data_IF_036526722381
#
_entry.id   IF_036526722381
#
_cell.length_a   1.000
_cell.length_b   1.000
_cell.length_c   1.000
_cell.angle_alpha   90.00
_cell.angle_beta   90.00
_cell.angle_gamma   90.00
#
_symmetry.space_group_name_H-M   'P 1'
#
loop_
_entity.id
_entity.type
_entity.pdbx_description
1 polymer ?
#
# COMPACT_ATOMS: atom_id res chain seq x y z
N UNK A 1 -19.21 5.60 -9.55
CA UNK A 1 -18.74 4.32 -8.57
C UNK A 1 -18.92 4.74 -7.08
N UNK A 2 -20.37 3.91 -6.83
CA UNK A 2 -20.65 4.74 -5.07
C UNK A 2 -19.68 4.04 -4.62
N UNK A 3 -18.24 4.72 -3.50
CA UNK A 3 -18.19 3.97 -2.36
C UNK A 3 -18.31 3.60 -1.10
N UNK A 4 -19.74 2.94 -1.42
CA UNK A 4 -20.04 2.11 0.15
C UNK A 4 -19.76 1.73 0.56
N UNK A 5 -19.73 1.14 1.84
CA UNK A 5 -19.23 0.19 2.94
C UNK A 5 -19.37 -1.03 2.17
N UNK A 6 -20.74 -1.43 1.29
CA UNK A 6 -20.73 -2.51 0.79
C UNK A 6 -19.74 -2.94 -0.57
N UNK A 7 -19.80 -1.76 -1.11
CA UNK A 7 -18.92 -1.91 -2.23
C UNK A 7 -16.89 -2.50 -2.31
N UNK A 8 -16.92 -1.52 -1.32
CA UNK A 8 -15.37 -1.56 -0.28
C UNK A 8 -15.10 -2.97 0.27
N UNK A 9 -16.36 -3.81 0.80
CA UNK A 9 -16.37 -4.79 1.06
C UNK A 9 -15.82 -5.78 0.15
N UNK A 10 -17.13 -6.24 -0.98
CA UNK A 10 -16.68 -6.51 -1.93
C UNK A 10 -15.65 -6.39 -2.84
N UNK A 11 -14.94 -5.50 -3.19
CA UNK A 11 -13.25 -5.42 -3.79
C UNK A 11 -12.31 -5.60 -2.62
N UNK A 12 -12.39 -5.39 -1.39
CA UNK A 12 -11.64 -6.01 -0.56
C UNK A 12 -11.52 -7.69 -0.71
N UNK A 13 -12.59 -8.12 -0.81
CA UNK A 13 -12.98 -9.96 -1.18
C UNK A 13 -12.40 -10.16 -2.01
N UNK A 14 -12.67 -9.00 -3.12
CA UNK A 14 -12.17 -9.63 -4.74
C UNK A 14 -10.43 -9.71 -4.86
N UNK A 15 -10.00 -8.88 -4.25
CA UNK A 15 -8.59 -8.44 -3.84
C UNK A 15 -7.69 -9.54 -3.02
N UNK A 16 -8.54 -10.55 -2.39
CA UNK A 16 -7.53 -11.25 -1.35
C UNK A 16 -8.10 -12.44 -2.31
N UNK A 17 -9.04 -13.14 -3.15
CA UNK A 17 -9.12 -14.00 -4.53
C UNK A 17 -7.73 -13.76 -4.90
N UNK A 18 -8.03 -12.66 -5.67
CA UNK A 18 -6.46 -12.36 -6.54
C UNK A 18 -4.93 -12.55 -6.20
N UNK A 19 -4.77 -12.11 -4.58
CA UNK A 19 -4.01 -11.98 -4.19
C UNK A 19 -3.37 -13.26 -3.78
N UNK A 20 -4.48 -14.11 -3.43
CA UNK A 20 -4.17 -15.81 -3.03
C UNK A 20 -3.79 -16.45 -4.07
N UNK A 21 -4.69 -16.29 -5.34
CA UNK A 21 -4.75 -16.71 -6.55
C UNK A 21 -3.59 -16.52 -7.33
N UNK A 22 -2.96 -15.20 -7.53
CA UNK A 22 -2.18 -14.80 -8.57
C UNK A 22 -0.81 -14.75 -7.99
N UNK A 23 -0.44 -15.32 -6.51
CA UNK A 23 0.76 -15.08 -5.89
C UNK A 23 1.99 -15.87 -6.76
N UNK A 24 2.74 -15.08 -7.37
CA UNK A 24 3.81 -15.98 -8.23
C UNK A 24 4.65 -16.16 -6.88
N UNK A 25 4.82 -17.62 -7.15
CA UNK A 25 6.43 -17.95 -5.85
C UNK A 25 7.49 -17.61 -6.99
N UNK A 26 8.26 -16.94 -6.38
CA UNK A 26 9.41 -16.26 -7.13
C UNK A 26 10.87 -17.07 -6.18
N UNK A 27 10.37 -17.66 -4.96
CA UNK A 27 10.96 -18.30 -4.08
C UNK A 27 11.34 -20.30 -4.70
N UNK A 28 10.27 -20.41 -5.73
CA UNK A 28 10.70 -21.68 -6.32
C UNK A 28 11.46 -21.75 -7.61
N UNK A 29 12.20 -22.94 -7.75
CA UNK A 29 13.53 -23.28 -9.12
C UNK A 29 12.77 -22.88 -10.02
N UNK A 30 13.60 -22.47 -11.18
CA UNK A 30 13.30 -22.30 -12.62
C UNK A 30 13.31 -23.54 -13.08
N UNK A 31 11.86 -24.53 -13.39
CA UNK A 31 12.49 -26.04 -13.77
C UNK A 31 12.97 -25.82 -15.59
N UNK A 32 13.49 -26.87 -15.27
CA UNK A 32 14.93 -26.92 -16.00
C UNK A 32 13.92 -27.08 -17.53
N UNK A 33 13.40 -28.07 -17.57
CA UNK A 33 12.42 -28.59 -19.13
C UNK A 33 11.84 -27.32 -19.70
N UNK A 34 12.05 -26.12 -19.31
CA UNK A 34 11.88 -24.95 -20.59
C UNK A 34 12.39 -25.24 -21.85
N UNK A 35 11.43 -24.72 -22.82
CA UNK A 35 11.94 -24.11 -23.82
C UNK A 35 12.97 -22.60 -23.68
N UNK A 36 13.74 -22.08 -24.35
CA UNK A 36 14.65 -21.08 -24.23
C UNK A 36 13.87 -19.74 -24.41
N UNK A 37 12.70 -19.78 -25.05
CA UNK A 37 11.95 -18.61 -24.80
C UNK A 37 11.54 -18.43 -24.19
N UNK A 38 10.46 -19.78 -23.42
CA UNK A 38 9.76 -20.05 -21.82
C UNK A 38 11.18 -19.25 -20.57
N UNK A 39 12.14 -20.00 -21.05
CA UNK A 39 13.06 -19.81 -19.68
C UNK A 39 13.22 -18.31 -20.04
N UNK A 40 13.76 -17.02 -21.40
CA UNK A 40 13.74 -16.23 -20.74
C UNK A 40 12.75 -14.81 -20.52
N UNK A 41 11.26 -15.57 -21.24
CA UNK A 41 10.54 -15.03 -20.68
C UNK A 41 9.81 -14.78 -19.18
N UNK A 42 10.56 -15.73 -18.26
CA UNK A 42 10.37 -15.99 -16.86
C UNK A 42 11.25 -15.21 -16.14
N UNK A 43 12.33 -15.19 -17.01
CA UNK A 43 13.68 -14.08 -16.58
C UNK A 43 13.41 -12.59 -16.61
N UNK A 44 13.20 -12.55 -17.87
CA UNK A 44 12.08 -11.12 -17.89
C UNK A 44 10.98 -10.59 -17.13
N UNK A 45 10.25 -11.77 -16.69
CA UNK A 45 9.20 -11.21 -15.64
C UNK A 45 9.91 -11.09 -14.52
N UNK A 46 10.20 -11.86 -14.04
CA UNK A 46 11.18 -11.69 -12.78
C UNK A 46 11.79 -10.68 -12.46
N UNK A 47 12.67 -10.41 -13.34
CA UNK A 47 13.45 -8.90 -13.71
C UNK A 47 12.66 -7.88 -13.17
N UNK A 48 11.74 -7.65 -14.11
CA UNK A 48 10.12 -6.71 -14.42
C UNK A 48 9.67 -6.67 -12.72
N UNK A 49 9.35 -7.31 -12.23
CA UNK A 49 8.76 -7.79 -10.80
C UNK A 49 9.75 -7.07 -9.74
N UNK A 50 10.90 -7.43 -9.75
CA UNK A 50 11.89 -7.20 -8.90
C UNK A 50 12.27 -5.78 -9.00
N UNK A 51 12.17 -5.01 -10.25
CA UNK A 51 12.52 -3.34 -10.37
C UNK A 51 11.44 -2.72 -9.80
N UNK A 52 9.98 -3.43 -9.77
CA UNK A 52 9.07 -2.79 -9.98
C UNK A 52 8.31 -2.57 -7.89
N UNK A 53 8.72 -3.80 -7.25
CA UNK A 53 9.39 -3.36 -5.97
C UNK A 53 10.10 -3.08 -5.25
N UNK A 54 11.21 -2.96 -6.07
CA UNK A 54 12.43 -1.92 -5.45
C UNK A 54 11.94 -0.22 -5.64
N UNK A 55 11.14 -0.31 -6.79
CA UNK A 55 10.47 1.36 -6.60
C UNK A 55 9.29 1.28 -6.22
N UNK A 56 8.31 0.73 -5.65
CA UNK A 56 7.58 0.44 -5.26
C UNK A 56 8.03 0.91 -3.29
N UNK A 57 7.68 1.43 -2.76
CA UNK A 57 8.03 2.30 -1.46
C UNK A 57 7.19 0.72 -0.60
N UNK A 58 7.81 0.23 0.25
CA UNK A 58 6.89 -0.54 1.12
C UNK A 58 6.18 -0.02 1.76
N UNK A 59 4.80 -0.60 2.19
CA UNK A 59 3.44 0.14 2.52
C UNK A 59 3.55 0.76 3.65
N UNK A 60 3.12 2.23 4.30
CA UNK A 60 4.23 2.97 5.32
C UNK A 60 5.38 4.09 5.42
N UNK A 61 5.77 3.76 4.41
CA UNK A 61 6.68 4.90 3.76
C UNK A 61 5.88 6.34 3.55
N UNK A 62 6.09 7.30 3.90
CA UNK A 62 5.92 8.69 3.71
C UNK A 62 4.99 8.83 2.18
N UNK A 63 5.06 8.32 1.70
CA UNK A 63 5.17 8.26 -0.06
C UNK A 63 4.27 7.21 -0.37
N UNK A 64 4.36 6.54 0.10
CA UNK A 64 2.82 5.34 -0.13
C UNK A 64 1.89 5.53 0.35
N UNK A 65 0.95 5.28 -0.47
CA UNK A 65 0.01 5.12 -0.62
C UNK A 65 -1.21 4.11 0.53
N UNK A 66 -1.21 3.95 1.35
CA UNK A 66 -2.22 3.47 1.81
C UNK A 66 -3.53 2.35 1.27
N UNK A 67 -3.12 1.10 0.39
CA UNK A 67 -4.49 0.82 -0.63
C UNK A 67 -5.59 0.03 0.57
N UNK A 68 -5.63 0.28 1.59
CA UNK A 68 -6.79 -0.39 2.48
C UNK A 68 -8.44 0.14 2.14
N UNK A 69 -9.44 0.05 2.27
CA UNK A 69 -10.62 0.22 2.36
C UNK A 69 -10.55 0.59 4.46
N UNK A 70 -11.10 1.23 4.88
CA UNK A 70 -11.25 2.11 5.98
C UNK A 70 -11.71 0.75 6.88
N UNK A 71 -12.75 -0.11 6.74
CA UNK A 71 -13.05 -1.41 7.53
C UNK A 71 -11.98 -2.09 7.31
N UNK A 72 -11.12 -2.46 6.48
CA UNK A 72 -10.09 -3.51 6.12
C UNK A 72 -9.00 -2.68 7.26
N UNK A 73 -8.66 -1.58 7.30
CA UNK A 73 -7.81 -1.11 7.96
C UNK A 73 -7.87 -0.90 9.93
N UNK A 74 -9.66 -0.36 10.51
CA UNK A 74 -10.03 -0.69 11.17
C UNK A 74 -9.84 -2.48 11.92
N UNK A 75 -10.43 -3.18 10.72
CA UNK A 75 -9.65 -4.85 11.27
C UNK A 75 -8.02 -4.77 11.63
N UNK A 76 -7.70 -4.59 10.75
CA UNK A 76 -5.92 -4.73 10.57
C UNK A 76 -5.63 -4.33 11.61
N UNK A 77 -5.95 -2.67 11.97
CA UNK A 77 -5.38 -2.08 14.00
C UNK A 77 -6.00 -2.96 14.86
N UNK A 78 -7.06 -3.18 14.65
CA UNK A 78 -8.32 -4.23 16.08
C UNK A 78 -6.70 -5.41 16.22
N UNK A 79 -5.92 -5.69 15.41
CA UNK A 79 -5.85 -7.07 15.50
C UNK A 79 -4.20 -7.18 15.60
N UNK A 80 -3.62 -5.68 16.02
CA UNK A 80 -2.31 -5.00 16.34
C UNK A 80 -0.99 -5.41 14.93
N UNK A 81 -1.56 -5.75 13.82
CA UNK A 81 -0.84 -5.88 12.72
C UNK A 81 -0.43 -4.61 12.20
N UNK A 82 -0.80 -3.20 12.56
CA UNK A 82 -0.84 -2.30 12.47
C UNK A 82 0.39 -0.91 13.63
N UNK A 83 1.84 -0.97 12.87
CA UNK A 83 2.79 -0.14 13.82
C UNK A 83 1.65 1.23 14.03
N UNK A 84 1.27 1.70 15.15
CA UNK A 84 0.82 2.96 15.99
C UNK A 84 1.50 4.08 15.11
N UNK A 85 2.62 4.14 14.69
CA UNK A 85 3.32 5.25 14.50
C UNK A 85 3.56 5.25 12.14
N UNK A 86 2.93 4.09 12.06
CA UNK A 86 2.48 3.62 10.56
C UNK A 86 0.84 3.78 10.54
N UNK A 87 -0.03 4.66 10.87
CA UNK A 87 -1.42 4.62 10.78
C UNK A 87 -1.80 5.14 10.27
N UNK A 88 -2.32 5.04 9.12
CA UNK A 88 -2.65 5.66 8.13
C UNK A 88 -4.28 6.71 8.11
N UNK A 89 -4.68 6.20 8.80
CA UNK A 89 -5.90 6.95 9.68
C UNK A 89 -5.97 8.04 10.54
N UNK A 90 -4.50 8.39 10.25
CA UNK A 90 -4.05 9.51 11.18
C UNK A 90 -3.26 11.06 9.68
N UNK A 91 -3.91 11.58 10.02
CA UNK A 91 -3.74 13.08 8.59
C UNK A 91 -2.13 13.20 8.71
N UNK A 92 -1.51 12.78 7.99
CA UNK A 92 0.01 12.84 7.48
C UNK A 92 1.05 14.24 8.07
N UNK A 93 -0.15 15.23 8.63
CA UNK A 93 0.10 16.47 9.36
C UNK A 93 0.52 16.09 11.12
N UNK A 94 -0.23 15.22 11.29
CA UNK A 94 -0.20 14.47 12.89
C UNK A 94 0.33 13.40 12.85
N UNK A 95 1.53 12.88 11.83
CA UNK A 95 2.25 11.51 11.76
C UNK A 95 3.40 11.99 12.47
N UNK A 96 3.90 10.71 13.41
CA UNK A 96 5.07 11.22 14.25
C UNK A 96 6.50 11.50 13.43
N UNK A 97 6.51 10.76 11.80
CA UNK A 97 7.48 11.12 11.19
C UNK A 97 7.19 12.88 9.97
N UNK A 98 6.32 13.52 10.91
CA UNK A 98 6.01 14.41 10.20
C UNK A 98 6.93 15.84 10.60
N UNK A 99 7.97 16.88 9.56
CA UNK A 99 8.20 17.46 9.88
C UNK A 99 7.41 18.66 10.67
N UNK A 100 7.96 19.14 12.20
CA UNK A 100 7.18 20.29 12.80
C UNK A 100 7.48 21.20 12.29
N UNK A 101 8.24 21.46 11.47
CA UNK A 101 8.20 23.09 10.98
C UNK A 101 7.29 22.90 10.00
N UNK A 102 6.75 22.57 9.01
CA UNK A 102 6.14 22.39 8.01
C UNK A 102 4.87 22.42 8.65
N UNK A 103 4.64 21.01 10.20
CA UNK A 103 3.13 21.11 10.27
C UNK A 103 2.85 22.47 10.67
N UNK A 104 3.47 23.34 11.67
CA UNK A 104 3.90 24.66 11.66
C UNK A 104 3.40 25.90 10.62
N UNK A 105 4.06 25.31 9.61
CA UNK A 105 3.64 26.52 8.11
C UNK A 105 2.24 26.49 7.79
N UNK A 106 1.83 24.84 7.76
CA UNK A 106 0.90 24.42 7.57
C UNK A 106 -0.82 25.15 8.12
N UNK A 107 -0.27 24.79 9.69
CA UNK A 107 -1.38 25.03 10.79
C UNK A 107 -1.55 26.94 10.03
N UNK A 108 -0.11 27.53 10.74
CA UNK A 108 -0.68 29.40 10.56
C UNK A 108 -1.10 29.46 8.85
N UNK A 109 -1.13 28.92 7.77
CA UNK A 109 -1.79 28.85 6.62
C UNK A 109 -3.07 28.90 7.25
N UNK A 110 -3.67 27.94 7.32
CA UNK A 110 -5.03 27.47 7.49
C UNK A 110 -5.71 28.51 8.44
N UNK A 111 -5.07 28.91 10.07
CA UNK A 111 -5.53 29.83 11.01
C UNK A 111 -5.80 31.28 9.60
N UNK A 112 -4.49 31.64 9.15
CA UNK A 112 -4.97 32.76 7.89
C UNK A 112 -6.25 32.98 6.91
N UNK A 113 -6.36 31.72 6.15
CA UNK A 113 -7.19 31.60 5.08
C UNK A 113 -8.39 31.38 5.67
N UNK A 114 -8.78 31.37 7.29
CA UNK A 114 -10.00 30.66 8.11
C UNK A 114 -10.51 29.04 7.40
N UNK A 115 -9.48 28.18 6.56
CA UNK A 115 -9.56 26.91 6.72
C UNK A 115 -9.59 26.03 7.57
N UNK A 116 -10.29 25.71 7.81
CA UNK A 116 -11.09 24.75 8.95
C UNK A 116 -11.31 22.83 7.94
N UNK A 117 -10.99 21.79 9.11
CA UNK A 117 -11.17 20.86 8.62
C UNK A 117 -12.56 20.54 8.92
#
# INVERSE_FOLDING_TARGET
MDSTPESRNEFDDAMDGYRNGMKTNFDVDIRNERDERSAKLTMDTLILSAKLAALTPPQGYPNAPYYFTPERLEWIYKRGYLDKLLDPRIPAIYRYNFPKELRAKILKFDEKNGIKD
#
